data_IF_692937218681
#
_entry.id   IF_692937218681
#
_cell.length_a   1.000
_cell.length_b   1.000
_cell.length_c   1.000
_cell.angle_alpha   90.00
_cell.angle_beta   90.00
_cell.angle_gamma   90.00
#
_symmetry.space_group_name_H-M   'P 1'
#
loop_
_entity.id
_entity.type
_entity.pdbx_description
1 polymer ?
#
# COMPACT_ATOMS: atom_id res chain seq x y z
N UNK A 1 29.82 3.34 -0.54
CA UNK A 1 28.30 2.30 0.22
C UNK A 1 27.36 3.58 -0.37
N UNK A 2 25.88 3.29 -1.18
CA UNK A 2 25.17 3.94 -1.42
C UNK A 2 24.46 3.63 0.10
N UNK A 3 24.02 5.06 0.39
CA UNK A 3 23.10 4.92 1.72
C UNK A 3 21.80 4.76 1.55
N UNK A 4 21.11 3.73 1.60
CA UNK A 4 19.67 3.26 1.00
C UNK A 4 18.71 4.57 1.99
N UNK A 5 18.62 5.44 2.72
CA UNK A 5 18.23 6.30 2.76
C UNK A 5 17.93 7.47 2.02
N UNK A 6 19.00 7.82 1.25
CA UNK A 6 18.90 8.83 0.03
C UNK A 6 18.28 8.60 -0.96
N UNK A 7 17.94 7.13 -1.19
CA UNK A 7 16.74 7.20 -1.83
C UNK A 7 15.24 7.36 -1.34
N UNK A 8 15.22 7.49 -0.22
CA UNK A 8 13.70 7.54 0.07
C UNK A 8 12.89 8.49 -0.66
N UNK A 9 13.29 10.04 -0.53
CA UNK A 9 13.10 11.43 -0.89
C UNK A 9 13.02 11.07 -2.74
N UNK A 10 13.39 11.01 -3.50
CA UNK A 10 13.43 10.44 -4.59
C UNK A 10 12.20 9.79 -4.88
N UNK A 11 12.38 8.41 -4.51
CA UNK A 11 11.24 8.09 -4.92
C UNK A 11 10.15 8.02 -4.53
N UNK A 12 9.67 8.61 -3.22
CA UNK A 12 8.23 9.08 -2.94
C UNK A 12 8.26 10.20 -3.39
N UNK A 13 8.81 11.18 -4.08
CA UNK A 13 9.01 12.43 -4.92
C UNK A 13 8.26 11.69 -6.31
N UNK A 14 8.63 10.85 -6.92
CA UNK A 14 9.06 10.03 -8.40
C UNK A 14 7.10 9.72 -7.94
N UNK A 15 7.06 9.12 -6.79
CA UNK A 15 5.74 8.65 -6.98
C UNK A 15 4.44 9.41 -6.75
N UNK A 16 4.45 10.35 -6.12
CA UNK A 16 3.37 11.86 -6.48
C UNK A 16 4.03 12.54 -7.32
N UNK A 17 4.95 12.70 -8.49
CA UNK A 17 4.69 12.93 -9.69
C UNK A 17 3.95 11.99 -10.84
N UNK A 18 4.35 10.64 -10.49
CA UNK A 18 3.27 9.47 -11.32
C UNK A 18 1.65 10.01 -10.99
N UNK A 19 1.51 9.46 -9.44
CA UNK A 19 -0.03 9.76 -9.07
C UNK A 19 0.01 10.60 -8.04
N UNK A 20 -0.24 12.37 -7.81
CA UNK A 20 -0.46 12.94 -6.72
C UNK A 20 -1.27 12.12 -5.87
N UNK A 21 -2.79 11.97 -5.74
CA UNK A 21 -3.43 11.16 -4.77
C UNK A 21 -2.41 9.76 -4.31
N UNK A 22 -1.46 9.32 -4.98
CA UNK A 22 -0.73 7.96 -4.84
C UNK A 22 -1.61 6.56 -4.22
N UNK A 23 -3.09 7.37 -5.06
CA UNK A 23 -4.25 5.83 -4.92
C UNK A 23 -4.54 4.90 -5.68
N UNK A 24 -3.53 4.69 -6.60
CA UNK A 24 -3.27 3.77 -7.63
C UNK A 24 -2.01 2.84 -7.06
N UNK A 25 -2.54 1.31 -6.99
CA UNK A 25 -1.40 0.64 -6.05
C UNK A 25 -0.72 0.42 -7.20
N UNK A 26 0.65 0.56 -7.14
CA UNK A 26 2.06 -0.32 -7.76
C UNK A 26 2.72 -1.14 -7.11
N UNK A 27 3.55 -1.71 -7.59
CA UNK A 27 4.92 -2.68 -7.01
C UNK A 27 5.62 -1.15 -6.77
N UNK A 28 5.96 -0.45 -6.84
CA UNK A 28 6.72 0.91 -6.28
C UNK A 28 6.12 1.31 -4.99
N UNK A 29 4.81 1.47 -4.34
CA UNK A 29 4.45 1.11 -3.16
C UNK A 29 5.10 0.44 -1.89
N UNK A 30 5.08 -1.08 -2.37
CA UNK A 30 5.82 -1.70 -1.84
C UNK A 30 7.28 -1.94 -1.87
N UNK A 31 7.73 -1.43 -2.93
CA UNK A 31 9.67 -1.31 -2.55
C UNK A 31 9.42 -0.07 -1.55
N UNK A 32 8.94 0.99 -1.99
CA UNK A 32 8.61 1.99 -1.02
C UNK A 32 8.81 1.48 0.63
N UNK A 33 7.75 1.17 1.31
CA UNK A 33 7.86 0.64 1.93
C UNK A 33 8.40 -0.17 3.14
N UNK A 34 9.14 -1.39 1.91
CA UNK A 34 9.87 -2.45 2.68
C UNK A 34 11.62 -1.60 2.70
N UNK A 35 11.60 -0.42 2.31
CA UNK A 35 12.77 0.35 1.94
C UNK A 35 12.91 1.33 3.49
N UNK A 36 11.72 1.79 3.05
CA UNK A 36 11.51 2.52 4.85
C UNK A 36 11.58 1.69 6.31
N UNK A 37 10.87 0.73 6.06
CA UNK A 37 11.20 -0.66 7.16
C UNK A 37 12.35 -0.94 7.70
N UNK A 38 13.55 -1.33 6.47
CA UNK A 38 15.23 -1.99 6.60
C UNK A 38 15.52 -0.63 7.24
N UNK A 39 15.84 0.88 6.56
CA UNK A 39 16.10 1.50 6.92
C UNK A 39 15.70 2.44 8.40
N UNK A 40 14.56 2.09 9.15
CA UNK A 40 13.67 2.56 9.84
C UNK A 40 13.12 3.75 9.78
N UNK A 41 13.06 4.27 8.27
CA UNK A 41 12.76 5.57 8.74
C UNK A 41 10.65 5.52 8.35
N UNK A 42 10.38 5.08 9.17
CA UNK A 42 8.80 4.91 9.25
C UNK A 42 7.85 5.93 9.49
N UNK A 43 8.58 7.26 9.74
CA UNK A 43 7.93 8.30 9.20
C UNK A 43 7.89 9.08 7.85
N UNK A 44 8.90 8.36 7.28
CA UNK A 44 8.80 8.58 6.07
C UNK A 44 7.83 8.08 4.83
N UNK A 45 7.54 7.18 5.42
CA UNK A 45 6.55 6.05 4.75
C UNK A 45 4.86 6.68 5.20
N UNK A 46 5.27 7.68 6.10
CA UNK A 46 3.44 7.87 6.77
C UNK A 46 2.68 8.96 5.36
N UNK A 47 3.28 9.88 4.65
CA UNK A 47 2.72 10.73 3.61
C UNK A 47 2.04 9.85 2.70
N UNK A 48 2.65 8.35 2.07
CA UNK A 48 1.98 7.51 1.70
C UNK A 48 1.28 6.44 1.85
N UNK A 49 1.67 6.43 3.20
CA UNK A 49 0.31 5.73 3.64
C UNK A 49 -1.04 6.20 4.10
N UNK A 50 -1.03 7.47 4.26
CA UNK A 50 -2.09 8.38 4.82
C UNK A 50 -2.92 8.42 3.60
N UNK A 51 -2.87 8.62 2.12
CA UNK A 51 -2.95 8.41 1.20
C UNK A 51 -3.75 6.70 0.95
N UNK A 52 -5.45 7.07 0.82
CA UNK A 52 -6.07 5.59 0.54
C UNK A 52 -5.72 5.34 -1.08
N UNK A 53 -5.81 3.77 -1.08
CA UNK A 53 -5.62 2.69 -2.45
C UNK A 53 -7.17 2.88 -2.46
N UNK A 54 -7.56 3.25 -3.45
CA UNK A 54 -8.82 3.18 -4.14
C UNK A 54 -8.85 2.42 -5.50
N UNK A 55 -7.42 2.02 -5.83
CA UNK A 55 -7.74 1.21 -7.44
C UNK A 55 -6.33 0.69 -7.31
N UNK A 56 -6.75 -0.43 -7.75
CA UNK A 56 -5.65 -1.67 -8.24
C UNK A 56 -5.45 -1.69 -9.53
N UNK A 57 -4.40 -1.92 -9.85
CA UNK A 57 -3.93 -1.79 -11.62
C UNK A 57 -4.88 -3.20 -12.12
N UNK A 58 -5.78 -3.49 -12.92
CA UNK A 58 -6.42 -4.69 -13.57
C UNK A 58 -6.43 -4.67 -14.52
N UNK A 59 -7.35 -4.65 -15.84
CA UNK A 59 -7.26 -4.86 -16.81
C UNK A 59 -8.44 -3.28 -17.14
N UNK A 60 -7.38 -3.35 -18.36
CA UNK A 60 -7.74 -1.60 -18.91
C UNK A 60 -9.30 -1.67 -19.15
N UNK A 61 -10.24 -0.43 -18.74
CA UNK A 61 -11.35 -0.55 -19.33
C UNK A 61 -11.34 0.30 -21.02
N UNK A 62 -12.09 -0.36 -21.51
CA UNK A 62 -12.30 -0.81 -23.11
C UNK A 62 -11.94 1.08 -23.57
N UNK A 63 -13.08 1.72 -23.20
CA UNK A 63 -12.95 3.39 -23.09
C UNK A 63 -11.65 4.30 -23.23
N UNK A 64 -10.73 3.46 -22.32
CA UNK A 64 -9.77 4.25 -22.15
C UNK A 64 -8.35 3.50 -22.80
N UNK A 65 -8.76 2.33 -23.82
CA UNK A 65 -7.69 1.84 -24.62
C UNK A 65 -7.39 2.70 -25.82
N UNK A 66 -8.83 3.30 -26.04
CA UNK A 66 -8.63 4.18 -27.69
C UNK A 66 -7.86 5.24 -27.02
N UNK A 67 -7.96 5.90 -25.81
CA UNK A 67 -7.61 7.44 -25.70
C UNK A 67 -5.37 7.33 -24.95
N UNK A 68 -5.41 5.95 -25.27
CA UNK A 68 -3.77 5.48 -24.41
C UNK A 68 -2.39 5.82 -25.06
N UNK A 69 -2.80 6.49 -26.12
CA UNK A 69 -1.43 7.36 -27.08
C UNK A 69 -1.15 8.38 -26.61
N UNK A 70 -2.51 9.26 -25.92
CA UNK A 70 -2.30 10.18 -25.54
C UNK A 70 -2.24 10.75 -24.25
N UNK A 71 -2.34 9.93 -23.36
CA UNK A 71 -2.45 9.87 -21.74
C UNK A 71 -1.30 10.09 -21.34
N UNK A 72 -0.81 11.50 -20.86
CA UNK A 72 0.82 11.54 -20.00
C UNK A 72 0.05 11.63 -18.40
N UNK A 73 0.98 10.86 -17.97
CA UNK A 73 0.98 10.94 -16.72
C UNK A 73 0.74 12.15 -15.90
N UNK A 74 0.36 11.73 -14.57
CA UNK A 74 0.20 13.43 -14.12
C UNK A 74 -0.07 14.84 -14.91
N UNK A 75 -1.30 14.82 -15.93
CA UNK A 75 -1.61 15.95 -16.83
C UNK A 75 -3.06 15.50 -16.33
N UNK A 76 -4.12 16.33 -16.44
CA UNK A 76 -5.56 17.11 -16.56
C UNK A 76 -6.43 15.42 -16.13
N UNK A 77 -5.77 14.35 -15.60
CA UNK A 77 -6.33 13.25 -15.18
C UNK A 77 -6.48 13.13 -13.56
N UNK A 78 -8.31 13.25 -13.82
CA UNK A 78 -8.68 13.28 -12.49
C UNK A 78 -8.58 11.83 -11.53
N UNK A 79 -8.26 10.74 -12.54
CA UNK A 79 -8.36 9.28 -11.56
C UNK A 79 -6.85 8.60 -12.58
N UNK A 80 -5.99 8.56 -11.69
CA UNK A 80 -4.58 7.81 -12.00
C UNK A 80 -5.08 6.54 -12.37
N UNK A 81 -6.05 5.73 -12.29
CA UNK A 81 -6.48 4.26 -12.41
C UNK A 81 -6.63 4.19 -14.01
N UNK A 82 -6.78 5.56 -14.37
CA UNK A 82 -7.24 5.39 -16.17
C UNK A 82 -5.86 5.47 -17.02
N UNK A 83 -4.54 6.03 -16.32
CA UNK A 83 -3.10 5.58 -16.94
C UNK A 83 -2.07 5.02 -16.15
N UNK A 84 -2.18 4.11 -15.00
CA UNK A 84 -1.56 3.41 -14.33
C UNK A 84 -2.42 2.33 -14.34
N UNK A 85 -1.98 1.31 -15.36
CA UNK A 85 -2.66 -0.25 -15.35
C UNK A 85 -1.48 -1.25 -15.67
N UNK A 86 -1.84 -2.62 -15.56
CA UNK A 86 -1.12 -3.58 -16.13
C UNK A 86 0.03 -3.42 -17.35
N UNK A 87 -0.47 -2.86 -18.10
CA UNK A 87 0.14 -2.66 -19.66
C UNK A 87 0.95 -1.42 -19.74
N UNK A 88 0.59 0.01 -18.59
CA UNK A 88 1.15 1.02 -19.30
C UNK A 88 3.01 0.73 -19.06
N UNK A 89 3.47 0.07 -18.44
CA UNK A 89 4.81 0.22 -17.67
C UNK A 89 5.19 0.86 -17.07
N UNK A 90 3.81 1.31 -15.84
CA UNK A 90 4.14 2.00 -15.21
C UNK A 90 4.32 0.89 -13.52
N UNK A 91 3.65 0.07 -13.77
CA UNK A 91 3.63 -0.89 -12.66
C UNK A 91 4.28 -2.36 -13.10
N UNK A 92 4.80 -3.48 -12.64
CA UNK A 92 5.38 -5.07 -12.86
C UNK A 92 3.94 -5.52 -12.18
N UNK A 93 3.70 -6.44 -12.95
CA UNK A 93 2.47 -7.71 -12.73
C UNK A 93 2.62 -7.68 -11.16
N UNK A 94 1.65 -7.77 -9.79
CA UNK A 94 1.59 -8.17 -8.60
C UNK A 94 0.64 -8.87 -8.56
N UNK A 95 0.52 -9.51 -6.76
CA UNK A 95 -0.20 -10.50 -6.60
C UNK A 95 -0.91 -9.78 -5.39
N UNK A 96 -1.86 -10.55 -5.02
CA UNK A 96 -2.52 -10.19 -3.87
C UNK A 96 -1.77 -10.60 -2.44
N UNK A 97 -1.09 -11.49 -2.74
CA UNK A 97 0.05 -11.35 -1.37
C UNK A 97 1.00 -10.06 -1.30
N UNK A 98 1.45 -9.61 -2.81
CA UNK A 98 2.55 -8.49 -2.33
C UNK A 98 1.19 -6.85 -1.69
N UNK A 99 -0.35 -6.83 -2.37
CA UNK A 99 -0.82 -6.17 -1.65
C UNK A 99 -1.15 -6.22 0.11
N UNK A 100 -1.31 -7.35 0.19
CA UNK A 100 -1.31 -7.85 1.58
C UNK A 100 0.36 -7.62 2.53
N UNK A 101 1.16 -7.95 1.64
CA UNK A 101 2.30 -7.24 2.23
C UNK A 101 2.76 -6.09 2.44
N UNK A 102 2.35 -5.04 1.49
CA UNK A 102 2.36 -3.49 1.81
C UNK A 102 1.29 -3.32 3.03
N UNK A 103 0.08 -3.78 2.95
CA UNK A 103 -0.26 -3.37 4.14
C UNK A 103 0.29 -4.00 5.39
N UNK A 104 0.80 -5.26 5.50
CA UNK A 104 1.63 -5.32 6.69
C UNK A 104 2.06 -4.41 7.31
N UNK A 105 3.21 -4.18 5.93
CA UNK A 105 4.53 -3.46 6.62
C UNK A 105 3.97 -2.01 6.55
N UNK A 106 2.85 -1.35 6.45
CA UNK A 106 2.62 -0.71 6.75
C UNK A 106 1.45 -0.28 7.94
N UNK A 107 1.41 -1.11 8.41
CA UNK A 107 0.59 -1.42 10.11
C UNK A 107 1.92 -1.47 10.68
N UNK A 108 3.21 -1.86 10.50
CA UNK A 108 4.11 -2.33 11.15
C UNK A 108 4.83 -0.75 11.36
N UNK A 109 4.89 0.29 10.30
CA UNK A 109 5.73 1.17 10.41
C UNK A 109 4.53 2.64 10.67
N UNK A 110 3.15 2.03 10.87
CA UNK A 110 2.16 2.73 11.99
C UNK A 110 2.46 2.69 13.25
N UNK A 111 2.86 1.19 13.22
CA UNK A 111 3.57 0.64 15.35
C UNK A 111 4.52 1.86 15.84
N UNK A 112 5.57 1.60 14.84
CA UNK A 112 6.73 2.81 15.13
C UNK A 112 6.62 3.87 15.02
N UNK A 113 5.45 4.61 14.51
CA UNK A 113 4.97 5.83 14.80
C UNK A 113 3.91 6.41 16.02
N UNK A 114 3.86 5.10 16.31
CA UNK A 114 3.02 4.74 17.55
C UNK A 114 1.10 5.40 17.11
N UNK A 115 1.12 5.29 15.73
CA UNK A 115 -0.33 5.39 15.47
C UNK A 115 -1.19 3.87 15.64
N UNK A 116 -1.78 3.64 16.77
CA UNK A 116 -2.27 2.19 16.62
C UNK A 116 -3.03 2.19 15.47
N UNK A 117 -4.49 3.06 15.98
CA UNK A 117 -5.47 3.35 15.15
C UNK A 117 -5.31 2.68 13.42
N UNK A 118 -4.43 3.86 13.34
CA UNK A 118 -4.49 3.54 11.53
C UNK A 118 -3.59 2.23 11.55
N UNK A 119 -2.60 1.61 12.21
CA UNK A 119 -2.41 0.38 11.96
C UNK A 119 -3.77 -1.09 12.48
N UNK A 120 -4.62 -1.06 13.14
CA UNK A 120 -5.40 -1.63 12.87
C UNK A 120 -6.47 -1.49 11.75
N UNK A 121 -6.83 -0.52 11.25
CA UNK A 121 -7.26 -0.23 9.97
C UNK A 121 -6.41 -1.20 8.79
N UNK A 122 -5.19 -0.67 8.79
CA UNK A 122 -4.20 -1.86 7.79
C UNK A 122 -4.03 -3.32 8.18
N UNK A 123 -4.20 -3.53 9.47
CA UNK A 123 -4.19 -4.90 9.60
C UNK A 123 -5.81 -5.75 9.20
N UNK A 124 -6.40 -4.68 9.14
CA UNK A 124 -8.37 -5.14 9.20
C UNK A 124 -8.60 -5.75 7.63
N UNK A 125 -7.54 -4.37 6.45
CA UNK A 125 -7.77 -4.85 5.13
C UNK A 125 -6.69 -6.15 4.48
N UNK A 126 -5.87 -6.92 5.47
CA UNK A 126 -5.62 -7.93 5.63
C UNK A 126 -6.35 -8.49 5.40
N UNK A 127 -7.03 -8.86 6.89
CA UNK A 127 -8.18 -9.69 7.11
C UNK A 127 -9.37 -10.22 6.44
N UNK A 128 -9.27 -8.94 5.85
CA UNK A 128 -10.88 -9.02 5.11
C UNK A 128 -10.69 -9.25 3.66
N UNK A 129 -9.81 -9.23 2.89
CA UNK A 129 -9.22 -9.65 1.47
C UNK A 129 -9.21 -11.02 0.87
N UNK A 130 -10.04 -11.16 0.36
CA UNK A 130 -10.57 -13.36 0.20
C UNK A 130 -9.06 -13.52 -0.24
N UNK A 131 -8.74 -14.22 0.05
CA UNK A 131 -7.51 -15.27 -0.30
C UNK A 131 -8.25 -16.52 -0.84
N UNK A 132 -8.38 -16.70 -1.88
CA UNK A 132 -9.00 -18.14 -2.47
C UNK A 132 -8.98 -19.17 -1.22
N UNK A 133 -9.97 -18.76 -0.20
CA UNK A 133 -10.42 -19.59 1.02
C UNK A 133 -9.35 -20.16 1.75
N UNK A 134 -8.26 -19.86 1.67
CA UNK A 134 -6.80 -20.55 2.62
C UNK A 134 -6.33 -19.35 3.29
N UNK A 135 -6.33 -19.09 4.60
CA UNK A 135 -5.54 -18.29 5.39
C UNK A 135 -4.05 -18.51 4.90
N UNK A 136 -3.48 -17.86 4.72
CA UNK A 136 -2.14 -17.80 4.23
C UNK A 136 -1.07 -17.14 5.48
N UNK A 137 -0.05 -17.16 5.47
CA UNK A 137 0.91 -16.78 6.31
C UNK A 137 0.48 -15.30 6.81
N UNK A 138 0.62 -14.26 5.69
CA UNK A 138 0.66 -13.16 6.01
C UNK A 138 -0.72 -12.42 6.96
N UNK A 139 -1.88 -13.40 6.75
CA UNK A 139 -3.05 -13.59 7.25
C UNK A 139 -3.10 -13.76 9.04
N UNK A 140 -2.03 -14.90 9.02
CA UNK A 140 -1.99 -14.87 10.09
C UNK A 140 -0.65 -14.06 10.89
N UNK A 141 -0.32 -13.56 10.79
CA UNK A 141 0.52 -12.55 11.02
C UNK A 141 0.07 -11.49 11.30
N UNK A 142 -0.91 -10.69 10.45
CA UNK A 142 -1.46 -9.71 10.36
C UNK A 142 -2.85 -10.45 11.61
N UNK A 143 -3.42 -11.38 11.87
CA UNK A 143 -4.04 -11.24 12.92
C UNK A 143 -3.31 -10.96 14.14
N UNK A 144 -2.28 -12.33 14.49
CA UNK A 144 -1.55 -12.02 15.84
C UNK A 144 -1.19 -10.51 16.18
N UNK A 145 -0.48 -9.42 15.14
CA UNK A 145 -0.90 -7.95 15.03
C UNK A 145 -1.61 -7.37 15.72
N UNK A 146 -2.67 -7.66 15.16
CA UNK A 146 -4.31 -6.89 15.18
C UNK A 146 -4.34 -6.97 16.49
N UNK A 147 -4.34 -8.18 17.31
CA UNK A 147 -4.74 -8.88 18.80
C UNK A 147 -3.61 -8.09 19.60
N UNK A 148 -3.00 -8.27 19.46
CA UNK A 148 -1.25 -7.17 20.03
C UNK A 148 -1.68 -5.40 20.03
N UNK A 149 -2.16 -4.98 19.15
CA UNK A 149 -2.42 -4.14 19.04
C UNK A 149 -3.90 -3.50 18.99
N UNK A 150 -4.50 -3.95 18.92
CA UNK A 150 -6.26 -3.98 19.95
C UNK A 150 -5.94 -4.24 21.86
N UNK A 151 -5.27 -4.74 22.40
CA UNK A 151 -4.60 -4.60 23.32
C UNK A 151 -3.76 -2.76 24.03
N UNK A 152 -3.22 -2.64 22.67
CA UNK A 152 -2.67 -1.63 23.25
C UNK A 152 -3.84 -0.09 23.09
N UNK A 153 -4.62 -0.12 22.24
CA UNK A 153 -5.75 0.50 22.16
C UNK A 153 -6.77 0.63 23.18
N UNK A 154 -7.53 -0.43 23.00
CA UNK A 154 -8.88 -0.70 23.94
C UNK A 154 -8.76 -1.36 25.73
N UNK A 155 -7.14 -1.56 25.87
CA UNK A 155 -6.69 -2.05 26.64
C UNK A 155 -7.37 -3.65 27.46
N UNK A 156 -8.16 -4.55 26.17
CA UNK A 156 -8.97 -5.17 26.35
C UNK A 156 -8.99 -5.61 24.46
N UNK A 157 -8.79 -7.17 24.07
CA UNK A 157 -9.30 -7.73 23.13
C UNK A 157 -11.18 -7.77 22.76
N UNK A 158 -11.60 -7.05 21.95
CA UNK A 158 -12.88 -6.69 21.45
C UNK A 158 -12.54 -8.20 20.54
N UNK A 159 -13.22 -9.14 21.17
CA UNK A 159 -13.99 -10.60 20.10
C UNK A 159 -14.90 -10.73 19.11
N UNK A 160 -15.04 -9.46 18.58
CA UNK A 160 -16.09 -9.10 17.54
C UNK A 160 -16.42 -9.88 16.62
N UNK A 161 -14.71 -10.43 16.15
CA UNK A 161 -14.34 -11.21 14.96
C UNK A 161 -14.23 -12.29 14.78
N UNK A 162 -14.78 -13.29 15.52
CA UNK A 162 -14.91 -14.44 15.07
C UNK A 162 -16.52 -14.76 14.44
#
# INVERSE_FOLDING_TARGET
MLQPNLAIAPIRSGMMQLDPTTGTFTLTHLHFIRLCMETRSYNAAVPILDNYIHSLPSKIPQPVRENLEYSVPGADHTNSGEYIHAQSGHTDKFTVADVQEYYLLGAMSYIGVKRYKKAMQFLEHILVVPANNVANGLMLEAYKKWVLVSCLVDGSVSISML
#
